data_IF_283708143393
#
_entry.id   IF_283708143393
#
_cell.length_a   1.000
_cell.length_b   1.000
_cell.length_c   1.000
_cell.angle_alpha   90.00
_cell.angle_beta   90.00
_cell.angle_gamma   90.00
#
_symmetry.space_group_name_H-M   'P 1'
#
loop_
_entity.id
_entity.type
_entity.pdbx_description
1 polymer ?
#
# COMPACT_ATOMS: atom_id res chain seq x y z
N UNK A 1 -13.60 -30.84 21.89
CA UNK A 1 -12.83 -31.06 20.44
C UNK A 1 -13.00 -29.83 19.77
N UNK A 2 -11.96 -29.37 19.97
CA UNK A 2 -11.59 -27.73 19.84
C UNK A 2 -11.74 -26.34 19.47
N UNK A 3 -11.43 -25.31 20.40
CA UNK A 3 -11.56 -23.97 20.19
C UNK A 3 -11.55 -23.34 18.84
N UNK A 4 -12.43 -22.65 18.29
CA UNK A 4 -12.70 -21.94 17.45
C UNK A 4 -11.66 -20.10 17.29
N UNK A 5 -10.81 -20.45 17.22
CA UNK A 5 -9.48 -18.87 17.24
C UNK A 5 -10.20 -17.77 16.61
N UNK A 6 -10.99 -16.89 17.51
CA UNK A 6 -11.46 -16.03 16.92
C UNK A 6 -10.76 -14.87 16.51
N UNK A 7 -9.72 -14.66 17.45
CA UNK A 7 -8.61 -13.96 17.90
C UNK A 7 -8.03 -12.86 16.14
N UNK A 8 -8.12 -13.31 15.37
CA UNK A 8 -7.24 -12.69 14.57
C UNK A 8 -7.50 -11.77 13.97
N UNK A 9 -9.17 -11.05 13.77
CA UNK A 9 -9.92 -10.30 12.76
C UNK A 9 -9.34 -8.59 13.42
N UNK A 10 -9.11 -8.57 14.38
CA UNK A 10 -9.21 -7.36 15.47
C UNK A 10 -7.56 -6.57 15.04
N UNK A 11 -7.25 -7.26 15.00
CA UNK A 11 -5.05 -6.97 14.61
C UNK A 11 -5.38 -6.28 13.14
N UNK A 12 -6.35 -6.07 12.08
CA UNK A 12 -6.09 -5.82 11.14
C UNK A 12 -6.79 -4.22 11.19
N UNK A 13 -7.81 -4.59 11.90
CA UNK A 13 -8.83 -2.71 12.39
C UNK A 13 -8.22 -2.04 13.14
N UNK A 14 -7.49 -2.54 14.40
CA UNK A 14 -6.72 -1.59 15.43
C UNK A 14 -5.30 -1.01 14.30
N UNK A 15 -4.71 -1.79 13.71
CA UNK A 15 -3.61 -1.06 12.90
C UNK A 15 -4.37 0.18 12.25
N UNK A 16 -5.50 -0.33 11.13
CA UNK A 16 -6.07 0.64 10.67
C UNK A 16 -6.39 2.46 11.56
N UNK A 17 -6.84 1.86 12.23
CA UNK A 17 -7.45 2.92 13.76
C UNK A 17 -6.46 3.34 13.95
N UNK A 18 -4.94 2.98 14.21
CA UNK A 18 -4.17 3.61 15.00
C UNK A 18 -3.32 4.25 13.90
N UNK A 19 -2.98 4.32 12.70
CA UNK A 19 -2.56 4.83 11.54
C UNK A 19 -3.52 5.76 11.03
N UNK A 20 -4.81 6.01 11.14
CA UNK A 20 -5.60 7.05 11.28
C UNK A 20 -5.43 8.02 11.91
N UNK A 21 -5.38 7.77 12.95
CA UNK A 21 -5.23 8.02 14.50
C UNK A 21 -4.01 9.49 14.25
N UNK A 22 -2.83 8.56 13.92
CA UNK A 22 -1.34 9.01 13.45
C UNK A 22 -2.02 10.36 12.02
N UNK A 23 -2.62 10.07 11.17
CA UNK A 23 -2.46 10.71 10.34
C UNK A 23 -3.18 12.16 10.73
N UNK A 24 -4.56 11.97 11.47
CA UNK A 24 -5.26 13.13 11.87
C UNK A 24 -4.27 13.99 12.65
N UNK A 25 -3.44 13.19 13.53
CA UNK A 25 -2.59 14.08 14.63
C UNK A 25 -1.61 14.88 14.19
N UNK A 26 -0.79 14.35 12.70
CA UNK A 26 0.07 15.13 11.95
C UNK A 26 -0.84 16.03 11.04
N UNK A 27 -1.60 16.47 10.77
CA UNK A 27 -2.72 16.84 9.77
C UNK A 27 -3.09 18.14 11.04
N UNK A 28 -2.66 17.98 12.19
CA UNK A 28 -3.47 19.11 13.09
C UNK A 28 -2.33 19.90 13.27
N UNK A 29 -0.92 18.81 14.00
CA UNK A 29 0.13 19.39 13.92
C UNK A 29 0.37 20.63 13.01
N UNK A 30 0.04 19.96 11.89
CA UNK A 30 0.30 20.47 10.60
C UNK A 30 -0.09 21.92 10.83
N UNK A 31 -1.82 22.05 10.78
CA UNK A 31 -2.49 23.26 10.32
C UNK A 31 -2.34 23.94 12.07
N UNK A 32 -1.70 23.59 13.18
CA UNK A 32 -1.07 24.83 14.37
C UNK A 32 0.10 25.52 14.16
N UNK A 33 1.01 24.74 13.30
CA UNK A 33 2.40 25.02 12.68
C UNK A 33 1.92 25.94 11.91
N UNK A 34 1.00 26.12 10.55
CA UNK A 34 0.90 26.57 9.96
C UNK A 34 -0.12 27.80 10.54
N UNK A 35 -0.57 27.99 11.58
CA UNK A 35 -1.48 29.09 12.08
C UNK A 35 -0.46 29.99 13.25
N UNK A 36 0.61 29.38 13.31
CA UNK A 36 1.31 30.16 14.43
C UNK A 36 2.73 30.60 13.39
N UNK A 37 2.08 30.35 12.10
CA UNK A 37 3.45 31.41 10.79
C UNK A 37 4.89 30.38 10.96
N UNK A 38 4.97 29.21 11.73
CA UNK A 38 5.88 28.37 11.84
C UNK A 38 6.45 28.19 9.98
N UNK A 39 5.30 27.68 9.70
CA UNK A 39 5.80 27.12 7.67
C UNK A 39 4.45 27.86 6.67
N UNK A 40 5.37 27.54 5.67
CA UNK A 40 4.62 28.16 4.94
C UNK A 40 3.27 26.95 4.14
N UNK A 41 2.60 27.58 3.28
CA UNK A 41 1.42 26.98 2.60
C UNK A 41 2.14 25.87 1.99
N UNK A 42 3.09 26.04 1.09
CA UNK A 42 3.94 24.64 0.35
C UNK A 42 4.63 23.55 1.35
N UNK A 43 5.49 24.26 2.34
CA UNK A 43 5.80 23.10 3.76
C UNK A 43 4.70 22.38 3.61
N UNK A 44 3.51 23.02 4.07
CA UNK A 44 2.24 21.80 4.49
C UNK A 44 1.80 20.85 3.24
N UNK A 45 1.44 21.71 2.33
CA UNK A 45 1.03 20.46 0.92
C UNK A 45 2.34 19.27 1.14
N UNK A 46 3.59 19.44 0.53
CA UNK A 46 4.57 18.56 1.24
C UNK A 46 4.08 17.64 2.37
N UNK A 47 3.95 18.17 3.50
CA UNK A 47 4.09 17.41 4.55
C UNK A 47 3.30 16.43 4.56
N UNK A 48 1.92 16.68 4.04
CA UNK A 48 1.05 16.46 4.21
C UNK A 48 0.82 15.03 3.66
N UNK A 49 1.63 15.15 1.74
CA UNK A 49 2.17 14.24 1.00
C UNK A 49 3.04 13.37 1.64
N UNK A 50 3.87 13.71 2.12
CA UNK A 50 4.89 12.76 2.53
C UNK A 50 4.17 11.56 3.82
N UNK A 51 3.61 12.30 4.56
CA UNK A 51 2.66 11.51 5.82
C UNK A 51 1.71 10.63 4.79
N UNK A 52 0.91 11.11 3.87
CA UNK A 52 -0.19 10.42 3.05
C UNK A 52 0.63 9.18 2.43
N UNK A 53 1.85 9.32 1.65
CA UNK A 53 2.79 8.19 1.18
C UNK A 53 2.95 7.12 1.84
N UNK A 54 3.92 8.12 3.00
CA UNK A 54 4.53 6.44 4.40
C UNK A 54 3.07 5.88 4.63
N UNK A 55 1.86 6.41 5.19
CA UNK A 55 0.95 5.45 5.85
C UNK A 55 0.21 4.88 4.57
N UNK A 56 0.31 5.18 3.22
CA UNK A 56 -0.06 4.18 2.20
C UNK A 56 1.33 2.82 2.22
N UNK A 57 2.51 3.14 1.99
CA UNK A 57 3.66 2.20 2.17
C UNK A 57 3.34 1.67 3.31
N UNK A 58 2.90 2.05 4.60
CA UNK A 58 2.92 0.90 5.64
C UNK A 58 1.77 0.36 5.93
N UNK A 59 0.60 0.50 5.03
CA UNK A 59 -0.78 -0.23 4.75
C UNK A 59 -0.41 -1.57 3.92
N UNK A 60 0.35 -1.39 2.40
CA UNK A 60 0.14 -1.92 1.53
C UNK A 60 1.38 -3.20 2.02
N UNK A 61 2.20 -2.94 3.03
CA UNK A 61 3.55 -3.53 3.92
C UNK A 61 2.24 -4.70 4.65
N UNK A 62 1.31 -4.33 5.43
CA UNK A 62 0.38 -5.27 6.49
C UNK A 62 -0.70 -5.37 5.77
N UNK A 63 -1.38 -5.38 4.50
CA UNK A 63 -2.57 -5.83 4.07
C UNK A 63 -2.56 -7.40 4.27
N UNK A 64 -3.04 -8.31 4.56
CA UNK A 64 -2.79 -9.66 4.85
C UNK A 64 -3.01 -10.13 3.00
N UNK A 65 -2.28 -10.86 3.05
CA UNK A 65 -1.67 -11.28 1.27
C UNK A 65 -2.31 -13.35 1.05
N UNK A 66 -3.51 -13.00 1.92
CA UNK A 66 -4.73 -14.14 1.47
C UNK A 66 -5.90 -13.49 1.76
N UNK A 67 -6.45 -13.03 0.76
CA UNK A 67 -7.99 -12.01 1.07
C UNK A 67 -8.99 -13.17 0.00
N UNK A 68 -8.42 -14.13 -0.27
CA UNK A 68 -9.23 -15.46 -1.26
C UNK A 68 -9.78 -16.13 -0.23
N UNK A 69 -11.01 -16.78 -0.58
CA UNK A 69 -11.31 -18.11 -0.19
C UNK A 69 -10.61 -19.41 -0.39
N UNK A 70 -10.07 -20.30 -0.26
CA UNK A 70 -9.52 -21.14 0.54
C UNK A 70 -9.36 -21.93 -1.00
N UNK A 71 -8.32 -22.03 -1.70
CA UNK A 71 -8.26 -22.59 -3.14
C UNK A 71 -8.25 -23.48 -3.10
N UNK A 72 -8.84 -24.60 -4.08
CA UNK A 72 -9.51 -25.82 -3.87
C UNK A 72 -8.12 -26.53 -4.60
N UNK A 73 -7.09 -25.86 -4.48
CA UNK A 73 -5.78 -26.61 -5.14
C UNK A 73 -4.22 -26.00 -4.23
N UNK A 74 -3.57 -26.44 -3.87
CA UNK A 74 -2.27 -26.32 -3.11
C UNK A 74 -1.48 -25.33 -4.04
N UNK A 75 -1.53 -25.34 -5.67
CA UNK A 75 -0.98 -24.76 -6.57
C UNK A 75 -1.74 -23.07 -6.56
N UNK A 76 -2.91 -22.86 -6.46
CA UNK A 76 -3.36 -21.61 -6.61
C UNK A 76 -2.99 -20.64 -5.41
N UNK A 77 -3.59 -21.64 -4.29
CA UNK A 77 -2.83 -20.79 -2.94
C UNK A 77 -1.65 -20.34 -2.99
N UNK A 78 -0.34 -21.22 -3.26
CA UNK A 78 0.85 -20.68 -3.60
C UNK A 78 1.11 -19.42 -4.32
N UNK A 79 0.42 -19.22 -5.54
CA UNK A 79 0.39 -18.08 -6.82
C UNK A 79 -0.73 -16.97 -6.03
N UNK A 80 -1.45 -17.44 -5.39
CA UNK A 80 -2.12 -16.15 -4.81
C UNK A 80 -1.44 -15.30 -3.20
N UNK A 81 -0.61 -16.08 -2.67
CA UNK A 81 0.05 -15.81 -1.47
C UNK A 81 1.58 -15.10 -2.45
N UNK A 82 2.07 -15.39 -3.04
CA UNK A 82 3.02 -14.91 -4.21
C UNK A 82 2.58 -13.93 -4.91
N UNK A 83 1.54 -13.37 -5.64
CA UNK A 83 0.85 -11.84 -5.78
C UNK A 83 0.37 -11.06 -4.72
N UNK A 84 0.40 -12.00 -3.54
CA UNK A 84 -0.21 -10.48 -2.60
C UNK A 84 1.17 -10.38 -1.80
N UNK A 85 2.47 -10.68 -1.87
CA UNK A 85 3.80 -10.38 -1.65
C UNK A 85 4.48 -9.86 -2.90
N UNK A 86 4.38 -9.89 -4.09
CA UNK A 86 5.04 -8.61 -5.03
C UNK A 86 4.06 -7.68 -4.81
N UNK A 87 2.51 -7.62 -4.82
CA UNK A 87 1.91 -6.71 -5.08
C UNK A 87 2.22 -5.56 -3.66
N UNK A 88 2.26 -6.41 -2.69
CA UNK A 88 2.34 -5.43 -1.08
C UNK A 88 3.89 -4.94 -1.67
N UNK A 89 5.01 -4.95 -2.08
CA UNK A 89 6.20 -4.44 -1.67
C UNK A 89 6.53 -3.48 -2.99
N UNK A 90 5.75 -3.87 -4.22
CA UNK A 90 6.01 -2.91 -5.39
C UNK A 90 5.26 -1.24 -4.86
N UNK A 91 3.82 -2.03 -4.43
CA UNK A 91 2.97 -0.78 -3.69
C UNK A 91 3.56 0.24 -2.88
N UNK A 92 4.41 -0.29 -1.63
CA UNK A 92 4.93 -0.15 -0.85
C UNK A 92 6.64 0.65 -1.61
N UNK A 93 7.16 0.26 -2.34
CA UNK A 93 8.21 0.96 -2.87
C UNK A 93 7.66 1.96 -3.25
N UNK A 94 6.84 2.24 -4.35
CA UNK A 94 6.15 2.99 -4.73
C UNK A 94 5.57 4.27 -3.63
N UNK A 95 5.23 3.88 -2.74
CA UNK A 95 4.48 5.56 -1.72
C UNK A 95 6.15 5.49 -1.22
N UNK A 96 6.82 4.77 -0.84
CA UNK A 96 8.13 5.28 -0.30
C UNK A 96 9.37 6.18 -1.24
N UNK A 97 9.22 5.76 -2.49
CA UNK A 97 9.73 7.13 -3.88
C UNK A 97 9.14 8.45 -3.92
N UNK A 98 7.69 8.13 -3.62
CA UNK A 98 6.77 8.98 -3.42
C UNK A 98 7.10 9.82 -2.50
N UNK A 99 7.34 9.24 -0.92
CA UNK A 99 7.48 10.38 -0.38
C UNK A 99 8.89 10.72 0.43
N UNK A 100 10.18 9.83 -0.40
CA UNK A 100 11.11 10.76 -0.74
C UNK A 100 11.01 11.82 -1.31
N UNK A 101 10.34 11.57 -3.00
CA UNK A 101 10.65 12.77 -3.67
C UNK A 101 9.65 13.92 -3.16
N UNK A 102 8.35 13.88 -2.02
CA UNK A 102 7.78 14.79 -1.33
C UNK A 102 8.69 15.69 -0.67
N UNK A 103 9.58 15.07 0.16
CA UNK A 103 10.33 15.15 1.03
C UNK A 103 11.65 15.83 0.65
N UNK A 104 12.29 15.82 -0.56
CA UNK A 104 13.42 16.24 -0.97
C UNK A 104 13.12 16.75 -2.38
N UNK A 105 12.35 16.51 -3.26
CA UNK A 105 12.80 16.98 -4.53
C UNK A 105 11.62 18.12 -4.54
N UNK A 106 11.93 18.87 -5.80
CA UNK A 106 10.62 20.00 -6.29
C UNK A 106 9.28 19.40 -6.02
N UNK A 107 8.57 20.34 -6.28
CA UNK A 107 7.35 19.73 -6.24
C UNK A 107 6.52 19.69 -7.52
N UNK A 108 7.13 20.29 -8.85
CA UNK A 108 6.62 19.29 -10.15
C UNK A 108 7.37 18.36 -10.33
N UNK A 109 8.66 17.95 -10.02
CA UNK A 109 9.04 16.59 -10.04
C UNK A 109 8.34 15.93 -9.00
N UNK A 110 8.31 15.80 -7.57
CA UNK A 110 7.28 15.23 -6.87
C UNK A 110 6.07 14.92 -7.40
N UNK A 111 5.15 15.76 -7.63
CA UNK A 111 3.96 15.51 -8.15
C UNK A 111 4.42 14.35 -9.55
N UNK A 112 4.93 14.25 -10.85
CA UNK A 112 5.43 14.15 -11.41
C UNK A 112 5.99 12.33 -11.10
N UNK A 113 6.95 12.30 -10.35
CA UNK A 113 7.66 10.99 -10.04
C UNK A 113 6.43 10.45 -8.97
N UNK A 114 5.55 10.91 -7.84
CA UNK A 114 4.42 10.15 -7.40
C UNK A 114 3.29 9.46 -8.27
N UNK A 115 3.03 9.96 -9.73
CA UNK A 115 2.39 9.56 -10.31
C UNK A 115 3.03 8.57 -11.26
N UNK A 116 3.97 8.68 -11.88
CA UNK A 116 5.00 7.23 -12.92
C UNK A 116 5.48 6.18 -11.41
N UNK A 117 5.56 6.67 -10.22
CA UNK A 117 5.91 5.29 -9.39
C UNK A 117 4.99 4.73 -8.90
N UNK A 118 3.48 5.14 -8.66
CA UNK A 118 2.04 4.58 -8.54
C UNK A 118 1.94 3.69 -10.01
N UNK A 119 1.80 4.39 -11.39
CA UNK A 119 1.49 4.39 -12.33
C UNK A 119 2.18 2.68 -12.76
N UNK A 120 3.72 2.72 -13.04
CA UNK A 120 4.49 1.69 -13.07
C UNK A 120 4.47 0.55 -11.97
N UNK A 121 4.06 0.57 -10.48
CA UNK A 121 3.40 -0.11 -9.79
C UNK A 121 2.22 -1.24 -10.00
N UNK A 122 1.45 0.02 -10.41
CA UNK A 122 0.21 -0.56 -10.97
C UNK A 122 0.70 -1.62 -11.96
N UNK A 123 1.00 -1.35 -13.17
CA UNK A 123 1.14 -2.12 -14.61
C UNK A 123 1.82 -3.18 -14.06
N UNK A 124 2.80 -3.11 -13.26
CA UNK A 124 3.83 -3.98 -12.63
C UNK A 124 2.76 -5.62 -11.99
N UNK A 125 1.87 -5.01 -11.20
CA UNK A 125 1.11 -6.01 -10.35
C UNK A 125 0.38 -6.17 -11.64
N UNK A 126 -0.70 -5.79 -12.46
CA UNK A 126 -1.61 -6.20 -13.50
C UNK A 126 -0.61 -7.13 -14.47
N UNK A 127 0.57 -6.97 -15.12
CA UNK A 127 1.40 -7.92 -15.86
C UNK A 127 1.80 -8.70 -15.15
N UNK A 128 2.54 -9.04 -13.84
CA UNK A 128 2.87 -10.14 -13.34
C UNK A 128 1.36 -11.12 -12.98
N UNK A 129 0.22 -10.30 -12.80
CA UNK A 129 -1.03 -10.87 -12.30
C UNK A 129 -1.27 -11.86 -13.44
N UNK A 130 -1.48 -11.24 -14.88
CA UNK A 130 -1.78 -12.00 -16.35
C UNK A 130 -0.41 -13.13 -16.56
N UNK A 131 0.64 -12.70 -16.06
CA UNK A 131 1.46 -13.93 -16.58
C UNK A 131 0.97 -15.55 -15.46
N UNK A 132 0.89 -14.97 -14.46
CA UNK A 132 0.94 -16.34 -14.03
C UNK A 132 -0.70 -16.90 -14.32
N UNK A 133 -1.44 -15.96 -14.76
CA UNK A 133 -2.75 -16.83 -14.95
C UNK A 133 -2.98 -17.45 -15.94
N UNK A 134 -2.37 -17.25 -17.42
CA UNK A 134 -2.05 -17.18 -18.87
C UNK A 134 -2.08 -18.63 -18.69
N UNK A 135 -0.69 -19.21 -17.92
CA UNK A 135 -0.19 -20.77 -18.29
C UNK A 135 -1.89 -21.65 -17.23
N UNK A 136 -2.19 -21.11 -15.97
CA UNK A 136 -3.22 -21.90 -15.62
C UNK A 136 -4.30 -21.86 -16.18
N UNK A 137 -5.02 -20.77 -17.51
CA UNK A 137 -6.00 -21.24 -17.95
C UNK A 137 -5.30 -22.39 -18.85
N UNK A 138 -4.46 -22.22 -19.42
CA UNK A 138 -4.14 -23.25 -20.75
C UNK A 138 -4.33 -25.29 -19.74
N UNK A 139 -3.34 -25.09 -18.91
CA UNK A 139 -4.15 -26.83 -18.39
C UNK A 139 -5.20 -27.07 -17.71
N UNK A 140 -6.43 -25.96 -17.56
CA UNK A 140 -7.95 -26.53 -17.45
C UNK A 140 -8.51 -26.60 -18.08
N UNK A 141 -8.26 -26.51 -19.44
CA UNK A 141 -8.70 -26.97 -20.75
C UNK A 141 -7.87 -27.97 -21.50
N UNK A 142 -7.28 -28.51 -20.73
CA UNK A 142 -6.49 -29.96 -21.55
C UNK A 142 -6.45 -31.20 -20.55
N UNK A 143 -7.30 -30.99 -19.57
CA UNK A 143 -7.98 -31.93 -18.66
C UNK A 143 -8.91 -31.95 -18.46
#
# INVERSE_FOLDING_TARGET
MNDIPTASHGRHVVFAIKLAAAMIGAALLLTLARLQGLIGRESVERAINVVTALACAAYCNVIPKALGPPSSTIQAAKVAQTLGRVSGWTLTLAFLISAAGWAFAPTGVAQIGSIVSIGVSGATIVGYSLWKRLPMRNRRTNA
#
